data_IF_949235259763
#
_entry.id   IF_949235259763
#
_cell.length_a   1.000
_cell.length_b   1.000
_cell.length_c   1.000
_cell.angle_alpha   90.00
_cell.angle_beta   90.00
_cell.angle_gamma   90.00
#
_symmetry.space_group_name_H-M   'P 1'
#
loop_
_entity.id
_entity.type
_entity.pdbx_description
1 polymer ?
#
# COMPACT_ATOMS: atom_id res chain seq x y z
N UNK A 1 -37.26 14.84 -7.77
CA UNK A 1 -36.19 15.95 -7.65
C UNK A 1 -34.91 15.18 -7.64
N UNK A 2 -33.42 15.57 -8.70
CA UNK A 2 -32.32 15.14 -8.89
C UNK A 2 -31.72 14.12 -8.07
N UNK A 3 -30.93 13.34 -8.57
CA UNK A 3 -29.66 12.58 -7.86
C UNK A 3 -28.68 13.59 -8.02
N UNK A 4 -27.49 13.47 -7.55
CA UNK A 4 -26.70 11.92 -7.68
C UNK A 4 -25.59 11.20 -6.12
N UNK A 5 -25.40 10.25 -6.33
CA UNK A 5 -24.32 9.35 -5.77
C UNK A 5 -23.31 10.18 -5.99
N UNK A 6 -22.62 11.00 -5.41
CA UNK A 6 -21.45 11.44 -4.98
C UNK A 6 -20.15 11.05 -4.12
N UNK A 7 -19.67 9.90 -4.56
CA UNK A 7 -17.47 10.38 -4.68
C UNK A 7 -17.21 10.87 -3.31
N UNK A 8 -16.64 10.28 -2.37
CA UNK A 8 -14.90 10.46 -3.09
C UNK A 8 -14.36 8.86 -2.01
N UNK A 9 -14.55 7.61 -3.08
CA UNK A 9 -13.38 7.43 -3.63
C UNK A 9 -11.79 7.63 -3.31
N UNK A 10 -11.78 6.91 -2.08
CA UNK A 10 -10.80 7.03 -1.33
C UNK A 10 -10.06 5.73 -1.45
N UNK A 11 -10.38 4.77 -1.85
CA UNK A 11 -9.21 3.85 -2.52
C UNK A 11 -8.66 4.84 -3.22
N UNK A 12 -7.63 5.37 -2.66
CA UNK A 12 -6.04 6.20 -2.87
C UNK A 12 -5.29 5.35 -3.31
N UNK A 13 -5.60 4.61 -4.89
CA UNK A 13 -4.55 4.04 -5.36
C UNK A 13 -3.54 5.02 -5.30
N UNK A 14 -3.11 4.82 -4.30
CA UNK A 14 -1.35 5.70 -3.96
C UNK A 14 -0.80 4.25 -4.83
N UNK A 15 -0.10 5.08 -5.82
CA UNK A 15 0.96 4.28 -6.96
C UNK A 15 1.92 4.07 -5.80
N UNK A 16 2.38 2.19 -5.69
CA UNK A 16 3.35 2.56 -4.31
C UNK A 16 4.31 3.09 -4.63
N UNK A 17 4.67 4.02 -3.50
CA UNK A 17 5.68 4.78 -3.31
C UNK A 17 7.31 4.40 -3.17
N UNK A 18 8.30 4.61 -4.31
CA UNK A 18 9.31 3.91 -4.07
C UNK A 18 9.99 3.75 -2.52
N UNK A 19 9.73 3.86 -2.01
CA UNK A 19 10.06 3.51 -0.38
C UNK A 19 9.32 1.84 -0.24
N UNK A 20 8.47 1.58 -0.64
CA UNK A 20 7.68 0.46 -0.31
C UNK A 20 8.43 -0.77 -1.21
N UNK A 21 9.04 -0.53 -2.75
CA UNK A 21 10.28 -1.03 -3.23
C UNK A 21 11.75 -1.43 -2.42
N UNK A 22 12.18 -0.48 -1.98
CA UNK A 22 13.15 -0.15 -1.45
C UNK A 22 13.09 -0.86 0.45
N UNK A 23 12.03 -0.96 0.88
CA UNK A 23 11.55 -2.00 2.27
C UNK A 23 11.52 -3.43 1.64
N UNK A 24 11.24 -3.60 0.42
CA UNK A 24 11.31 -5.12 0.06
C UNK A 24 12.91 -5.15 -0.96
N UNK A 25 13.87 -4.15 -0.55
CA UNK A 25 15.07 -4.42 -1.16
C UNK A 25 15.92 -5.14 -0.26
N UNK A 26 16.29 -7.16 -0.76
CA UNK A 26 16.95 -7.55 0.27
C UNK A 26 16.20 -8.25 0.80
N UNK A 27 14.56 -8.44 0.39
CA UNK A 27 13.36 -9.24 1.38
C UNK A 27 13.23 -9.85 0.36
N UNK A 28 12.06 -11.45 0.77
CA UNK A 28 11.96 -12.30 -0.18
C UNK A 28 10.24 -12.14 -0.68
N UNK A 29 9.70 -12.26 -1.82
CA UNK A 29 8.19 -12.33 -2.21
C UNK A 29 7.64 -12.76 -0.73
N UNK A 30 6.10 -12.38 -0.33
CA UNK A 30 5.72 -13.35 0.76
C UNK A 30 6.69 -12.34 1.99
N UNK A 31 7.35 -12.00 2.28
CA UNK A 31 8.31 -11.45 3.62
C UNK A 31 7.41 -10.37 4.14
N UNK A 32 7.05 -10.46 5.35
CA UNK A 32 6.43 -8.80 5.88
C UNK A 32 7.43 -7.94 5.88
N UNK A 33 7.08 -6.66 5.68
CA UNK A 33 8.02 -5.29 5.76
C UNK A 33 7.11 -4.43 6.48
N UNK A 34 8.10 -3.22 6.87
CA UNK A 34 7.47 -2.26 7.15
C UNK A 34 8.66 -0.91 6.82
N UNK A 35 7.97 0.13 7.08
CA UNK A 35 9.05 1.26 5.94
C UNK A 35 7.99 2.36 6.78
N UNK A 36 8.63 3.68 7.24
CA UNK A 36 8.09 5.11 7.22
C UNK A 36 8.18 5.97 5.63
N UNK A 37 6.99 6.77 5.76
CA UNK A 37 6.86 7.37 4.71
C UNK A 37 7.24 8.61 4.77
N UNK A 38 7.16 9.46 3.94
CA UNK A 38 8.25 11.14 3.88
C UNK A 38 7.10 11.92 5.00
N UNK A 39 6.20 11.28 5.57
CA UNK A 39 5.14 12.18 6.09
C UNK A 39 5.40 11.40 8.18
N UNK A 40 6.25 10.81 7.89
CA UNK A 40 6.22 9.88 9.87
C UNK A 40 5.40 8.88 9.98
N UNK A 41 4.64 8.53 8.43
CA UNK A 41 3.40 7.32 8.54
C UNK A 41 4.12 6.54 8.66
N UNK A 42 4.05 5.35 10.06
CA UNK A 42 4.26 3.77 8.92
C UNK A 42 3.78 2.94 8.56
N UNK A 43 3.91 2.15 7.39
CA UNK A 43 3.21 1.46 6.70
C UNK A 43 3.81 -0.06 6.76
N UNK A 44 2.66 -0.85 7.17
CA UNK A 44 3.37 -2.37 7.24
C UNK A 44 2.39 -2.66 6.34
N UNK A 45 3.03 -4.22 5.67
CA UNK A 45 2.47 -4.86 4.88
C UNK A 45 3.50 -5.85 4.33
N UNK A 46 3.01 -6.66 3.23
CA UNK A 46 4.15 -7.84 2.92
C UNK A 46 4.47 -7.47 1.23
N UNK A 47 5.71 -7.92 1.29
CA UNK A 47 6.64 -8.07 -0.29
C UNK A 47 5.97 -8.62 -0.95
N UNK A 48 5.35 -8.01 -1.98
CA UNK A 48 4.59 -8.90 -3.07
C UNK A 48 5.52 -8.98 -4.71
N UNK A 49 5.32 -9.85 -5.32
CA UNK A 49 6.33 -9.82 -6.95
C UNK A 49 5.17 -8.92 -7.76
N UNK A 50 5.12 -8.04 -8.16
CA UNK A 50 4.30 -6.80 -8.71
C UNK A 50 5.02 -6.67 -10.13
N UNK A 51 4.79 -7.22 -11.63
CA UNK A 51 5.22 -7.06 -12.56
C UNK A 51 7.02 -7.25 -12.86
N UNK A 52 7.51 -8.09 -12.31
CA UNK A 52 8.96 -8.42 -11.78
C UNK A 52 9.74 -7.62 -10.87
N UNK A 53 8.75 -6.54 -9.93
CA UNK A 53 9.74 -5.54 -9.08
C UNK A 53 8.81 -6.53 -7.62
N UNK A 54 10.27 -6.34 -6.48
CA UNK A 54 9.36 -6.55 -5.15
C UNK A 54 8.71 -5.05 -4.97
N UNK A 55 7.01 -5.18 -4.53
CA UNK A 55 6.81 -3.91 -3.91
C UNK A 55 6.23 -4.72 -2.75
N UNK A 56 6.23 -3.21 -1.45
CA UNK A 56 5.64 -3.45 -0.42
C UNK A 56 3.79 -3.34 -0.69
N UNK A 57 2.82 -4.39 -0.69
CA UNK A 57 2.17 -4.25 -0.28
C UNK A 57 0.82 -4.01 1.02
N UNK A 58 0.67 -2.82 1.42
CA UNK A 58 -0.20 -2.49 2.70
C UNK A 58 -0.86 -3.87 3.05
N UNK A 59 -0.89 -4.98 4.23
CA UNK A 59 -2.44 -5.19 4.42
C UNK A 59 -3.27 -4.20 4.71
N UNK A 60 -3.91 -4.37 3.85
CA UNK A 60 -5.25 -3.00 4.55
C UNK A 60 -6.32 -4.37 5.30
N UNK A 61 -5.95 -4.29 7.15
CA UNK A 61 -7.16 -4.01 7.81
C UNK A 61 -7.87 -3.14 7.32
N UNK A 62 -9.19 -3.62 6.75
CA UNK A 62 -10.03 -2.53 6.80
C UNK A 62 -10.77 -1.98 7.95
N UNK A 63 -11.38 -0.70 8.36
CA UNK A 63 -12.07 -1.30 9.37
C UNK A 63 -12.98 -2.10 9.32
N UNK A 64 -13.40 -2.75 10.99
CA UNK A 64 -14.45 -3.85 10.71
C UNK A 64 -15.72 -2.88 10.34
N UNK A 65 -16.60 -3.47 9.76
CA UNK A 65 -17.75 -3.71 9.46
C UNK A 65 -19.04 -3.16 10.54
#
# INVERSE_FOLDING_TARGET
>A
MLRPDHKKANGKRRSPPPEAYDACEGKSAGDEAQFEDRRGETLTGSCEEDNGKLVLRPQRSGPPA
#
